data_IF_034138032020
#
_entry.id   IF_034138032020
#
_cell.length_a   1.000
_cell.length_b   1.000
_cell.length_c   1.000
_cell.angle_alpha   90.00
_cell.angle_beta   90.00
_cell.angle_gamma   90.00
#
_symmetry.space_group_name_H-M   'P 1'
#
loop_
_entity.id
_entity.type
_entity.pdbx_description
1 polymer ?
#
# COMPACT_ATOMS: atom_id res chain seq x y z
N UNK A 1 -13.38 -70.61 17.65
CA UNK A 1 -12.66 -69.60 16.98
C UNK A 1 -13.61 -68.98 15.91
N UNK A 2 -14.91 -67.97 16.49
CA UNK A 2 -15.49 -67.34 15.58
C UNK A 2 -14.75 -66.73 14.08
N UNK A 3 -14.65 -66.91 13.16
CA UNK A 3 -14.52 -66.22 11.92
C UNK A 3 -15.36 -65.56 11.96
N UNK A 4 -14.46 -64.05 11.86
CA UNK A 4 -15.65 -62.92 11.62
C UNK A 4 -15.78 -62.62 10.47
N UNK A 5 -16.84 -62.82 9.93
CA UNK A 5 -16.73 -62.77 8.29
C UNK A 5 -17.20 -61.38 8.11
N UNK A 6 -16.56 -61.15 6.90
CA UNK A 6 -16.71 -59.56 6.48
C UNK A 6 -18.43 -59.04 6.08
N UNK A 7 -18.91 -58.26 7.24
CA UNK A 7 -20.07 -57.57 6.83
C UNK A 7 -19.80 -56.12 6.24
N UNK A 8 -20.32 -56.62 5.04
CA UNK A 8 -20.64 -54.77 3.86
C UNK A 8 -21.55 -53.93 4.90
N UNK A 9 -20.97 -52.92 5.21
CA UNK A 9 -21.78 -51.67 5.45
C UNK A 9 -21.52 -51.13 4.57
N UNK A 10 -22.81 -50.62 4.01
CA UNK A 10 -23.37 -49.62 3.12
C UNK A 10 -23.20 -48.28 3.56
N UNK A 11 -21.60 -47.54 3.33
CA UNK A 11 -21.43 -46.12 3.42
C UNK A 11 -22.56 -45.09 2.95
N UNK A 12 -22.91 -44.08 3.87
CA UNK A 12 -23.67 -43.39 2.94
C UNK A 12 -23.24 -42.45 2.01
N UNK A 13 -23.78 -41.79 0.84
CA UNK A 13 -24.04 -41.54 -0.39
C UNK A 13 -22.45 -40.34 -0.36
N UNK A 14 -23.03 -39.76 0.50
CA UNK A 14 -22.60 -38.02 1.04
C UNK A 14 -21.15 -38.83 1.23
N UNK A 15 -21.05 -39.17 2.08
CA UNK A 15 -19.49 -39.58 2.87
C UNK A 15 -18.91 -40.16 1.83
N UNK A 16 -19.02 -41.16 0.38
CA UNK A 16 -18.34 -41.85 -0.49
C UNK A 16 -18.10 -40.81 -1.44
N UNK A 17 -19.07 -39.41 -1.80
CA UNK A 17 -18.50 -38.42 -2.62
C UNK A 17 -17.28 -37.32 -1.83
N UNK A 18 -17.37 -37.31 -0.53
CA UNK A 18 -16.16 -36.80 0.13
C UNK A 18 -14.75 -37.60 -0.01
N UNK A 19 -14.72 -39.07 -0.43
CA UNK A 19 -13.67 -40.51 0.11
C UNK A 19 -12.45 -39.86 -1.18
N UNK A 20 -13.13 -39.91 -2.33
CA UNK A 20 -12.56 -39.19 -3.37
C UNK A 20 -11.44 -37.95 -3.95
N UNK A 21 -12.13 -36.74 -2.36
CA UNK A 21 -11.68 -35.55 -2.72
C UNK A 21 -10.25 -35.99 -2.62
N UNK A 22 -9.42 -34.76 -3.28
CA UNK A 22 -8.27 -34.62 -2.55
C UNK A 22 -7.65 -34.17 -1.71
N UNK A 23 -6.78 -34.51 -0.62
CA UNK A 23 -6.88 -33.97 0.94
C UNK A 23 -5.47 -33.15 1.40
N UNK A 24 -5.94 -32.03 0.92
CA UNK A 24 -4.68 -31.02 1.46
C UNK A 24 -3.86 -31.52 2.62
N UNK A 25 -2.27 -31.99 2.69
CA UNK A 25 -1.29 -31.96 3.53
C UNK A 25 -1.11 -31.38 4.74
N UNK A 26 -1.53 -29.75 3.89
CA UNK A 26 -0.87 -29.06 5.33
C UNK A 26 -2.34 -28.02 5.74
N UNK A 27 -2.76 -28.32 6.74
CA UNK A 27 -3.95 -27.72 7.32
C UNK A 27 -4.15 -26.43 6.91
N UNK A 28 -4.86 -25.24 7.17
CA UNK A 28 -5.35 -23.78 6.61
C UNK A 28 -5.72 -23.46 7.60
N UNK A 29 -4.89 -22.07 8.19
CA UNK A 29 -5.76 -21.42 9.04
C UNK A 29 -6.77 -20.55 8.32
N UNK A 30 -7.99 -20.44 9.13
CA UNK A 30 -9.61 -19.37 9.34
C UNK A 30 -8.98 -18.30 9.79
N UNK A 31 -9.41 -17.55 8.65
CA UNK A 31 -8.97 -15.57 9.10
C UNK A 31 -10.44 -15.54 8.99
N UNK A 32 -11.45 -14.86 10.21
CA UNK A 32 -12.36 -13.88 9.71
C UNK A 32 -13.48 -14.36 9.19
N UNK A 33 -13.68 -15.98 8.68
CA UNK A 33 -14.53 -16.61 7.85
C UNK A 33 -14.25 -16.96 6.38
N UNK A 34 -12.91 -16.70 6.15
CA UNK A 34 -12.06 -17.01 5.00
C UNK A 34 -11.18 -18.20 5.40
N UNK A 35 -10.57 -18.17 4.35
CA UNK A 35 -9.66 -19.66 3.89
C UNK A 35 -8.68 -19.01 2.95
N UNK A 36 -7.29 -18.98 2.72
CA UNK A 36 -6.56 -18.83 1.48
C UNK A 36 -6.04 -20.61 1.08
N UNK A 37 -6.41 -20.33 0.16
CA UNK A 37 -6.21 -21.81 -0.46
C UNK A 37 -6.03 -21.83 -2.05
N UNK A 38 -4.72 -22.35 -2.58
CA UNK A 38 -4.01 -21.97 -3.98
C UNK A 38 -4.43 -20.46 -4.57
N UNK A 39 -3.90 -19.67 -3.44
CA UNK A 39 -4.24 -18.16 -4.08
C UNK A 39 -5.71 -17.75 -4.05
N UNK A 40 -6.56 -18.12 -3.82
CA UNK A 40 -7.87 -18.20 -3.86
C UNK A 40 -8.28 -18.15 -2.11
N UNK A 41 -9.48 -17.24 -2.10
CA UNK A 41 -9.85 -17.08 -1.11
C UNK A 41 -11.61 -17.87 -1.00
N UNK A 42 -11.75 -18.93 -0.20
CA UNK A 42 -13.10 -19.21 0.01
C UNK A 42 -13.42 -18.90 1.35
N UNK A 43 -14.72 -18.78 1.16
CA UNK A 43 -15.92 -18.15 2.08
C UNK A 43 -17.21 -19.20 2.53
N UNK A 44 -17.56 -18.99 4.10
CA UNK A 44 -18.83 -19.50 4.65
C UNK A 44 -19.37 -18.99 5.17
N UNK A 45 -20.41 -18.80 6.01
CA UNK A 45 -21.27 -18.29 7.00
C UNK A 45 -20.47 -19.32 8.59
N UNK A 46 -20.14 -19.93 8.54
CA UNK A 46 -19.84 -21.56 9.52
C UNK A 46 -19.04 -21.15 9.85
N UNK A 47 -17.91 -20.99 8.95
CA UNK A 47 -16.02 -20.54 8.98
C UNK A 47 -15.59 -19.57 10.23
N UNK A 48 -16.72 -18.57 10.15
CA UNK A 48 -16.98 -17.24 10.99
C UNK A 48 -16.85 -17.64 12.60
N UNK A 49 -17.34 -18.82 13.41
CA UNK A 49 -17.64 -19.60 13.92
C UNK A 49 -15.71 -20.11 14.71
N UNK A 50 -15.13 -20.81 13.33
CA UNK A 50 -13.81 -21.45 13.65
C UNK A 50 -12.94 -20.15 13.64
N UNK A 51 -12.97 -18.94 13.51
CA UNK A 51 -11.99 -17.80 13.20
C UNK A 51 -11.03 -17.78 14.15
N UNK A 52 -9.56 -18.33 13.28
CA UNK A 52 -8.18 -18.71 14.07
C UNK A 52 -8.04 -20.55 14.35
N UNK A 53 -8.66 -21.13 13.79
CA UNK A 53 -8.36 -22.51 14.02
C UNK A 53 -8.09 -22.62 12.72
N UNK A 54 -7.43 -24.17 13.04
CA UNK A 54 -6.71 -24.96 11.67
C UNK A 54 -7.79 -26.00 11.30
N UNK A 55 -8.26 -25.90 10.19
CA UNK A 55 -9.39 -26.70 9.12
C UNK A 55 -8.32 -27.91 8.42
N UNK A 56 -8.75 -28.75 7.64
CA UNK A 56 -8.50 -29.67 6.67
C UNK A 56 -9.16 -29.09 5.24
N UNK A 57 -8.68 -29.25 4.69
CA UNK A 57 -9.61 -28.85 3.19
C UNK A 57 -9.12 -29.78 2.23
N UNK A 58 -10.39 -30.20 1.78
CA UNK A 58 -10.63 -31.32 0.57
C UNK A 58 -11.26 -30.70 -0.98
N UNK A 59 -10.97 -31.17 -1.76
CA UNK A 59 -11.15 -30.00 -2.99
C UNK A 59 -11.06 -31.12 -4.20
N UNK A 60 -11.96 -30.76 -5.10
CA UNK A 60 -11.59 -31.56 -6.57
C UNK A 60 -10.61 -30.91 -7.47
N UNK A 61 -9.42 -31.13 -7.58
CA UNK A 61 -8.29 -30.79 -8.38
C UNK A 61 -8.57 -30.27 -9.97
N UNK A 62 -9.93 -30.75 -10.27
CA UNK A 62 -10.11 -30.43 -11.53
C UNK A 62 -11.57 -29.26 -11.54
N UNK A 63 -12.23 -29.25 -10.38
CA UNK A 63 -13.13 -28.20 -10.13
C UNK A 63 -12.78 -27.47 -9.12
N UNK A 64 -12.14 -25.88 -9.13
CA UNK A 64 -11.73 -25.55 -8.00
C UNK A 64 -13.12 -24.51 -7.13
N UNK A 65 -14.00 -24.59 -8.12
CA UNK A 65 -15.11 -23.35 -7.82
C UNK A 65 -15.28 -23.40 -6.15
N UNK A 66 -15.71 -24.88 -5.59
CA UNK A 66 -15.87 -25.15 -3.86
C UNK A 66 -14.83 -26.08 -3.50
N UNK A 67 -14.72 -25.86 -2.15
CA UNK A 67 -13.68 -26.37 -1.02
C UNK A 67 -14.70 -26.90 -0.01
N UNK A 68 -14.31 -28.24 0.28
CA UNK A 68 -14.73 -29.03 1.45
C UNK A 68 -14.44 -28.50 3.02
N UNK A 69 -14.56 -28.35 4.16
CA UNK A 69 -14.00 -27.91 5.12
C UNK A 69 -13.81 -29.04 6.23
N UNK A 70 -12.76 -29.24 6.97
CA UNK A 70 -13.03 -30.84 7.83
C UNK A 70 -12.34 -29.45 8.98
N UNK A 71 -13.19 -29.94 10.05
CA UNK A 71 -12.54 -29.75 11.87
C UNK A 71 -12.56 -30.90 12.13
N UNK A 72 -11.39 -31.78 13.03
CA UNK A 72 -11.03 -32.86 13.53
C UNK A 72 -11.48 -34.00 13.03
N UNK A 73 -11.80 -34.30 11.68
CA UNK A 73 -12.26 -34.97 10.70
C UNK A 73 -13.54 -35.41 11.05
N UNK A 74 -14.08 -34.01 11.02
CA UNK A 74 -16.00 -34.05 10.95
C UNK A 74 -15.75 -32.63 9.92
N UNK A 75 -16.97 -33.16 8.99
CA UNK A 75 -17.28 -31.99 8.02
C UNK A 75 -18.12 -31.52 8.76
N UNK A 76 -17.75 -29.53 7.96
CA UNK A 76 -18.28 -28.12 8.60
C UNK A 76 -19.20 -28.13 7.50
N UNK A 77 -18.60 -27.49 6.60
CA UNK A 77 -19.29 -26.96 5.50
C UNK A 77 -18.69 -26.73 4.16
N UNK A 78 -19.25 -26.75 3.29
CA UNK A 78 -18.88 -26.21 1.78
C UNK A 78 -18.59 -24.72 1.46
N UNK A 79 -17.34 -24.13 1.29
CA UNK A 79 -17.24 -23.30 1.02
C UNK A 79 -16.62 -22.74 -0.36
N UNK A 80 -17.48 -21.91 -0.78
CA UNK A 80 -17.21 -21.17 -2.13
C UNK A 80 -16.55 -19.97 -2.45
N UNK A 81 -15.89 -20.12 -3.37
CA UNK A 81 -14.43 -19.15 -4.05
C UNK A 81 -15.13 -17.44 -4.19
N UNK A 82 -14.21 -17.48 -3.20
CA UNK A 82 -14.82 -15.15 -3.21
C UNK A 82 -14.48 -15.00 -4.78
N UNK A 83 -15.82 -14.69 -5.59
CA UNK A 83 -15.55 -13.63 -6.71
C UNK A 83 -14.97 -12.57 -6.20
N UNK A 84 -13.64 -11.24 -6.37
CA UNK A 84 -13.49 -10.57 -6.58
C UNK A 84 -14.56 -9.63 -7.40
N UNK A 85 -14.48 -8.67 -6.78
CA UNK A 85 -15.54 -7.54 -7.80
C UNK A 85 -14.58 -6.35 -8.23
N UNK A 86 -13.72 -6.71 -9.89
CA UNK A 86 -12.75 -6.08 -10.31
C UNK A 86 -14.16 -4.58 -10.52
N UNK A 87 -13.25 -3.54 -10.88
CA UNK A 87 -13.68 -2.52 -11.14
C UNK A 87 -14.75 -2.22 -12.65
N UNK A 88 -14.55 -3.50 -13.16
CA UNK A 88 -14.76 -3.92 -14.66
C UNK A 88 -16.22 -4.33 -14.75
N UNK A 89 -17.03 -5.00 -13.27
CA UNK A 89 -18.01 -5.58 -13.46
C UNK A 89 -19.28 -4.53 -12.45
N UNK A 90 -19.46 -3.44 -13.52
CA UNK A 90 -20.30 -2.99 -12.83
C UNK A 90 -21.06 -3.81 -12.16
N UNK A 91 -22.14 -4.50 -12.68
CA UNK A 91 -22.84 -4.85 -12.22
C UNK A 91 -22.73 -6.26 -10.56
N UNK A 92 -21.71 -6.71 -10.43
CA UNK A 92 -21.26 -7.43 -9.25
C UNK A 92 -20.57 -6.54 -8.57
N UNK A 93 -20.55 -5.35 -8.50
CA UNK A 93 -20.15 -4.47 -7.74
C UNK A 93 -21.17 -4.14 -6.98
N UNK A 94 -22.20 -3.42 -7.74
CA UNK A 94 -23.37 -2.89 -7.66
C UNK A 94 -24.34 -3.84 -6.43
N UNK A 95 -24.16 -4.78 -7.24
CA UNK A 95 -25.15 -6.04 -6.24
C UNK A 95 -24.32 -6.39 -4.61
N UNK A 96 -22.96 -6.36 -4.66
CA UNK A 96 -22.16 -6.23 -3.17
C UNK A 96 -22.76 -5.60 -2.83
N UNK A 97 -22.22 -4.03 -2.88
CA UNK A 97 -22.73 -2.56 -2.30
C UNK A 97 -23.83 -3.10 -1.69
N UNK A 98 -25.10 -3.71 -2.28
CA UNK A 98 -26.39 -3.91 -2.00
C UNK A 98 -26.14 -4.82 -0.71
N UNK A 99 -25.69 -5.85 -0.78
CA UNK A 99 -25.86 -6.76 0.35
C UNK A 99 -24.72 -6.09 1.70
N UNK A 100 -23.98 -5.74 1.02
CA UNK A 100 -22.84 -4.51 1.99
C UNK A 100 -23.86 -3.43 3.13
N UNK A 101 -24.43 -2.53 2.28
CA UNK A 101 -25.93 -2.07 2.97
C UNK A 101 -26.91 -2.56 3.65
N UNK A 102 -27.65 -4.08 3.22
CA UNK A 102 -28.54 -4.98 3.82
C UNK A 102 -27.65 -5.25 4.98
N UNK A 103 -26.83 -5.83 5.17
CA UNK A 103 -25.59 -6.59 6.17
C UNK A 103 -25.43 -5.51 7.69
N UNK A 104 -25.08 -3.84 6.76
CA UNK A 104 -25.38 -2.88 7.68
C UNK A 104 -26.57 -2.43 8.28
N UNK A 105 -27.33 -2.15 7.67
CA UNK A 105 -28.68 -2.54 8.24
C UNK A 105 -29.06 -3.35 9.31
N UNK A 106 -29.04 -4.16 8.89
CA UNK A 106 -29.19 -5.49 9.96
C UNK A 106 -28.84 -5.41 10.94
N UNK A 107 -27.10 -5.03 11.45
CA UNK A 107 -26.29 -4.75 12.46
C UNK A 107 -26.52 -4.01 13.14
N UNK A 108 -27.06 -2.76 12.41
CA UNK A 108 -27.70 -1.71 13.44
C UNK A 108 -28.69 -1.66 13.75
N UNK A 109 -29.50 -2.63 13.23
CA UNK A 109 -30.57 -2.98 13.99
C UNK A 109 -31.05 -3.36 15.36
N UNK A 110 -30.22 -4.62 14.79
CA UNK A 110 -29.82 -5.55 16.32
C UNK A 110 -29.27 -4.88 17.34
N UNK A 111 -27.69 -4.00 16.71
CA UNK A 111 -27.23 -2.79 18.00
C UNK A 111 -28.26 -2.00 17.94
N UNK A 112 -28.97 -1.51 17.62
CA UNK A 112 -30.39 -0.79 18.48
C UNK A 112 -31.28 -1.60 19.45
N UNK A 113 -31.81 -2.82 19.45
CA UNK A 113 -32.63 -3.46 19.76
C UNK A 113 -31.62 -3.78 21.17
N UNK A 114 -30.63 -4.14 20.97
CA UNK A 114 -29.45 -4.50 22.14
C UNK A 114 -29.13 -3.53 23.19
N UNK A 115 -29.04 -2.06 22.61
CA UNK A 115 -28.52 -1.07 23.49
C UNK A 115 -29.60 0.36 23.88
N UNK A 116 -31.29 -0.52 23.03
CA UNK A 116 -32.86 0.39 23.75
C UNK A 116 -32.39 0.52 25.12
N UNK A 117 -31.89 -0.30 26.10
CA UNK A 117 -31.82 -0.11 27.49
C UNK A 117 -31.20 0.71 27.79
N UNK A 118 -29.96 1.01 27.27
CA UNK A 118 -28.86 1.72 27.87
C UNK A 118 -28.81 3.27 27.59
N UNK A 119 -29.02 4.17 28.76
CA UNK A 119 -28.64 5.13 28.59
C UNK A 119 -27.97 5.40 28.27
N UNK A 120 -27.42 7.14 27.03
CA UNK A 120 -26.52 7.18 25.93
C UNK A 120 -25.70 8.45 27.58
N UNK A 121 -24.44 7.56 27.55
CA UNK A 121 -24.04 8.97 28.36
C UNK A 121 -22.73 9.91 27.84
N UNK A 122 -22.86 9.72 26.31
CA UNK A 122 -21.83 10.49 25.72
C UNK A 122 -22.85 11.94 26.02
N UNK A 123 -22.01 13.21 26.85
CA UNK A 123 -22.10 14.21 26.72
C UNK A 123 -21.43 15.11 25.46
N UNK A 124 -22.14 14.86 24.05
CA UNK A 124 -21.42 15.82 22.94
C UNK A 124 -21.48 17.26 23.64
N UNK A 125 -20.17 17.59 23.25
CA UNK A 125 -20.55 19.33 23.12
C UNK A 125 -20.91 19.53 21.97
N UNK A 126 -22.10 21.00 22.34
CA UNK A 126 -22.94 21.71 21.17
C UNK A 126 -22.07 22.70 20.35
N UNK A 127 -20.94 21.56 19.56
CA UNK A 127 -20.26 22.70 18.74
C UNK A 127 -21.50 23.40 17.46
N UNK A 128 -21.86 24.69 17.69
CA UNK A 128 -22.36 25.49 16.53
C UNK A 128 -22.00 24.94 15.19
N UNK A 129 -22.94 24.39 14.51
CA UNK A 129 -22.84 23.88 12.85
C UNK A 129 -21.57 24.02 11.83
N UNK A 130 -21.26 25.83 12.24
CA UNK A 130 -20.56 26.40 11.47
C UNK A 130 -18.98 26.64 11.98
N UNK A 131 -18.97 26.48 13.00
CA UNK A 131 -17.29 25.67 14.40
C UNK A 131 -17.19 24.59 13.82
N UNK A 132 -18.00 23.39 13.24
CA UNK A 132 -17.97 21.86 12.93
C UNK A 132 -16.53 21.82 11.68
N UNK A 133 -15.39 21.43 12.33
CA UNK A 133 -14.77 21.14 10.76
C UNK A 133 -15.06 21.04 9.33
N UNK A 134 -15.15 21.51 8.31
CA UNK A 134 -15.75 20.79 7.62
C UNK A 134 -15.07 19.36 6.88
N UNK A 135 -13.69 18.79 7.40
CA UNK A 135 -13.39 17.41 7.21
C UNK A 135 -14.47 16.39 7.73
N UNK A 136 -15.24 16.61 8.57
CA UNK A 136 -15.85 15.61 9.99
C UNK A 136 -17.00 15.44 8.71
N UNK A 137 -17.49 16.24 8.62
CA UNK A 137 -18.49 16.59 7.55
C UNK A 137 -17.76 15.39 5.89
N UNK A 138 -18.00 14.14 6.49
CA UNK A 138 -17.20 13.73 5.10
C UNK A 138 -17.91 14.27 4.01
N UNK A 139 -16.97 14.68 2.39
CA UNK A 139 -17.11 15.59 1.19
C UNK A 139 -18.90 15.39 0.67
N UNK A 140 -18.98 17.17 0.43
CA UNK A 140 -20.52 17.18 0.23
C UNK A 140 -20.78 15.81 -0.57
N UNK A 141 -21.86 15.19 -0.08
CA UNK A 141 -22.61 14.30 -1.22
C UNK A 141 -22.88 14.86 -2.59
N UNK A 142 -21.75 13.74 -3.65
CA UNK A 142 -21.87 14.40 -4.88
C UNK A 142 -23.41 14.51 -5.02
N UNK A 143 -24.16 15.30 -5.11
CA UNK A 143 -25.90 15.66 -5.65
C UNK A 143 -25.40 14.95 -6.80
N UNK A 144 -26.23 13.40 -7.04
CA UNK A 144 -25.83 13.33 -8.26
C UNK A 144 -26.44 14.53 -9.31
N UNK A 145 -26.06 14.64 -10.64
CA UNK A 145 -26.19 15.65 -11.51
C UNK A 145 -27.72 15.87 -11.45
N UNK A 146 -28.83 16.66 -11.29
CA UNK A 146 -30.11 16.25 -11.69
C UNK A 146 -30.33 15.51 -13.04
N UNK A 147 -31.63 14.66 -12.85
CA UNK A 147 -31.11 14.23 -14.26
C UNK A 147 -32.30 15.50 -15.18
N UNK A 148 -31.52 15.73 -16.05
CA UNK A 148 -32.03 16.67 -17.26
C UNK A 148 -32.74 16.05 -18.01
N UNK A 149 -33.65 16.66 -18.92
CA UNK A 149 -34.67 16.04 -19.74
C UNK A 149 -33.76 15.93 -21.18
N UNK A 150 -33.56 15.06 -21.91
CA UNK A 150 -33.40 15.50 -23.22
C UNK A 150 -33.11 16.69 -23.64
N UNK A 151 -34.52 17.60 -23.82
CA UNK A 151 -35.14 18.55 -24.29
C UNK A 151 -34.15 19.71 -23.51
N UNK A 152 -34.08 19.48 -22.24
CA UNK A 152 -33.34 20.49 -21.45
C UNK A 152 -32.07 20.52 -21.93
N UNK A 153 -30.94 19.02 -22.26
CA UNK A 153 -29.95 19.52 -22.50
C UNK A 153 -29.89 20.17 -23.66
N UNK A 154 -30.29 19.23 -24.79
CA UNK A 154 -30.44 20.12 -25.98
C UNK A 154 -30.33 21.40 -25.96
N UNK A 155 -31.14 22.11 -24.96
CA UNK A 155 -31.41 23.83 -24.94
C UNK A 155 -29.92 24.46 -24.37
N UNK A 156 -29.06 23.42 -23.13
CA UNK A 156 -28.22 24.01 -22.74
C UNK A 156 -26.87 24.19 -23.54
N UNK A 157 -26.93 22.61 -24.63
CA UNK A 157 -25.80 22.73 -25.62
C UNK A 157 -26.02 23.62 -26.36
N UNK A 158 -26.82 24.23 -26.99
CA UNK A 158 -27.36 25.56 -27.30
C UNK A 158 -26.89 26.54 -27.21
N UNK A 159 -27.35 26.56 -26.24
CA UNK A 159 -26.87 27.84 -25.32
C UNK A 159 -25.23 28.08 -24.90
N UNK A 160 -24.56 26.72 -24.84
CA UNK A 160 -23.48 27.17 -24.73
C UNK A 160 -22.57 27.28 -25.51
N UNK A 161 -23.58 26.70 -26.90
CA UNK A 161 -22.47 27.03 -28.56
C UNK A 161 -23.04 28.38 -28.95
N UNK A 162 -24.06 28.62 -28.44
CA UNK A 162 -24.19 30.39 -28.48
C UNK A 162 -23.24 31.01 -27.23
N UNK A 163 -23.03 31.13 -26.65
CA UNK A 163 -21.92 31.64 -26.24
C UNK A 163 -20.71 31.54 -26.83
N UNK A 164 -20.60 32.83 -27.17
CA UNK A 164 -19.17 33.31 -27.71
C UNK A 164 -17.57 32.81 -27.16
N UNK A 165 -17.32 31.62 -27.69
CA UNK A 165 -15.98 30.78 -26.81
C UNK A 165 -15.46 31.91 -26.73
N UNK A 166 -14.66 31.88 -25.33
CA UNK A 166 -13.97 32.47 -25.06
C UNK A 166 -12.67 32.38 -25.95
N UNK A 167 -11.56 32.99 -26.57
CA UNK A 167 -10.69 32.75 -27.05
C UNK A 167 -9.85 32.07 -26.37
N UNK A 168 -9.57 30.05 -26.46
CA UNK A 168 -8.86 29.43 -25.90
C UNK A 168 -7.93 30.35 -25.30
N UNK A 169 -6.98 30.13 -24.20
CA UNK A 169 -5.66 31.04 -23.87
C UNK A 169 -4.72 29.99 -25.12
N UNK A 170 -4.01 31.31 -25.88
CA UNK A 170 -3.10 30.51 -26.91
C UNK A 170 -1.80 30.11 -25.78
N UNK A 171 -1.78 28.82 -25.29
CA UNK A 171 -0.51 28.73 -24.63
C UNK A 171 0.07 28.20 -25.63
N UNK A 172 1.57 29.19 -25.61
CA UNK A 172 2.46 29.13 -26.13
C UNK A 172 3.15 27.58 -25.66
N UNK A 173 3.39 26.60 -26.60
CA UNK A 173 3.88 25.23 -25.86
C UNK A 173 5.22 25.41 -25.71
N UNK A 174 5.95 26.24 -26.61
CA UNK A 174 7.45 26.08 -26.00
C UNK A 174 7.69 27.20 -24.44
N UNK A 175 6.74 28.31 -24.55
CA UNK A 175 6.79 29.34 -22.88
C UNK A 175 6.38 28.31 -21.76
N UNK A 176 5.23 27.11 -22.14
CA UNK A 176 4.45 26.45 -20.94
C UNK A 176 5.47 25.62 -20.82
N UNK A 177 6.75 24.98 -21.50
CA UNK A 177 7.72 24.27 -21.30
C UNK A 177 8.77 24.41 -20.60
N UNK A 178 9.29 25.57 -20.81
CA UNK A 178 9.94 26.27 -20.10
C UNK A 178 9.61 27.02 -18.70
N UNK A 179 8.53 27.28 -18.22
CA UNK A 179 7.86 27.14 -16.99
C UNK A 179 7.61 25.68 -16.12
N UNK A 180 7.90 24.52 -16.86
CA UNK A 180 7.65 23.75 -16.32
C UNK A 180 9.17 22.98 -16.18
N UNK A 181 10.08 23.30 -16.73
CA UNK A 181 11.26 23.08 -16.43
C UNK A 181 11.66 23.67 -15.65
N UNK A 182 11.62 25.07 -15.02
CA UNK A 182 12.05 25.88 -14.25
C UNK A 182 11.50 25.56 -12.91
N UNK A 183 10.16 25.16 -13.01
CA UNK A 183 9.34 24.26 -11.98
C UNK A 183 10.07 22.99 -11.20
N UNK A 184 10.54 22.07 -12.08
CA UNK A 184 10.81 20.81 -11.95
C UNK A 184 12.52 21.43 -11.23
N UNK A 185 12.94 22.40 -11.91
CA UNK A 185 14.60 22.42 -11.60
C UNK A 185 14.30 23.05 -10.12
N UNK A 186 13.24 23.86 -9.73
CA UNK A 186 12.98 24.77 -8.28
C UNK A 186 12.61 23.15 -7.28
N UNK A 187 11.75 22.36 -7.77
CA UNK A 187 11.34 21.15 -7.20
C UNK A 187 12.63 20.48 -6.64
N UNK A 188 13.52 19.87 -7.56
CA UNK A 188 14.79 19.09 -7.57
C UNK A 188 15.59 19.68 -6.33
N UNK A 189 16.19 21.32 -6.67
CA UNK A 189 16.72 21.51 -5.65
C UNK A 189 16.50 21.37 -4.28
N UNK A 190 14.72 21.59 -4.08
CA UNK A 190 14.00 21.30 -2.74
C UNK A 190 13.83 20.08 -2.46
N UNK A 191 14.03 19.27 -3.09
CA UNK A 191 13.67 18.03 -3.00
C UNK A 191 14.62 17.55 -2.34
N UNK A 192 16.12 17.53 -2.96
CA UNK A 192 16.92 16.76 -3.30
C UNK A 192 17.10 15.84 -3.79
N UNK A 193 17.99 14.54 -4.07
CA UNK A 193 18.25 13.51 -4.60
C UNK A 193 17.53 12.72 -3.98
N UNK A 194 16.81 11.75 -4.12
CA UNK A 194 15.85 10.52 -3.02
C UNK A 194 16.40 9.25 -3.12
N UNK A 195 16.95 8.64 -2.40
CA UNK A 195 17.59 7.77 -2.16
C UNK A 195 17.10 6.15 -1.91
N UNK A 196 17.36 5.42 -2.67
CA UNK A 196 16.21 3.91 -1.76
C UNK A 196 16.98 3.27 -0.99
N UNK A 197 18.22 3.22 -0.77
CA UNK A 197 19.34 2.82 -0.03
C UNK A 197 20.01 3.76 0.80
N UNK A 198 20.26 3.33 2.27
CA UNK A 198 20.57 4.31 3.43
C UNK A 198 22.46 4.20 2.47
N UNK A 199 23.19 3.50 2.34
CA UNK A 199 24.46 3.51 1.70
C UNK A 199 24.75 4.01 0.10
N UNK A 200 23.85 4.68 -0.17
CA UNK A 200 23.49 5.18 -1.69
C UNK A 200 23.66 6.83 -1.18
N UNK A 201 23.29 6.64 -0.05
CA UNK A 201 23.07 8.04 0.51
C UNK A 201 24.22 8.78 1.38
N UNK A 202 25.15 7.48 1.94
CA UNK A 202 26.21 8.16 2.13
C UNK A 202 27.26 7.89 1.38
N UNK A 203 27.40 7.47 0.34
CA UNK A 203 27.96 7.61 -1.13
C UNK A 203 27.49 8.84 -1.64
N UNK A 204 27.04 9.34 -1.29
CA UNK A 204 26.42 10.63 -2.03
C UNK A 204 27.06 11.72 -1.34
N UNK A 205 26.97 11.15 0.17
CA UNK A 205 27.15 12.70 0.85
C UNK A 205 29.24 12.55 1.20
N UNK A 206 29.76 10.95 1.23
CA UNK A 206 31.10 11.18 0.93
C UNK A 206 31.99 11.48 -0.56
N UNK A 207 31.18 11.79 -1.50
CA UNK A 207 31.61 12.76 -2.86
C UNK A 207 31.18 13.46 -2.60
N UNK A 208 30.24 14.39 -2.46
CA UNK A 208 30.31 15.82 -1.85
C UNK A 208 31.21 16.43 -0.82
N UNK A 209 31.78 15.47 0.12
CA UNK A 209 32.54 15.96 1.30
C UNK A 209 34.30 16.01 0.28
N UNK A 210 34.43 15.23 -0.70
CA UNK A 210 35.70 14.44 -1.52
C UNK A 210 35.47 15.93 -2.75
N UNK A 211 34.76 16.65 -2.56
CA UNK A 211 34.62 17.92 -3.93
C UNK A 211 34.37 19.26 -3.16
N UNK A 212 34.87 19.00 -1.38
CA UNK A 212 34.52 20.24 -0.53
C UNK A 212 33.62 20.92 -0.65
N UNK A 213 32.00 20.09 -0.80
CA UNK A 213 30.77 21.03 -1.12
C UNK A 213 30.48 20.92 0.54
N UNK A 214 29.90 22.39 1.01
CA UNK A 214 29.60 21.91 2.83
C UNK A 214 28.64 21.12 2.88
N UNK A 215 28.68 20.15 3.75
CA UNK A 215 27.14 19.50 4.20
C UNK A 215 26.24 20.15 5.04
N UNK A 216 25.05 20.12 4.94
CA UNK A 216 23.83 20.33 6.12
C UNK A 216 23.72 19.52 7.30
N UNK A 217 23.49 20.10 8.30
CA UNK A 217 24.14 19.66 9.77
C UNK A 217 22.61 17.97 9.86
N UNK A 218 21.64 18.18 9.32
CA UNK A 218 21.18 17.03 9.09
C UNK A 218 22.03 15.92 7.71
N UNK A 219 22.75 16.48 7.08
CA UNK A 219 23.08 14.99 6.42
C UNK A 219 24.77 14.35 7.66
N UNK A 220 25.34 15.68 7.74
CA UNK A 220 26.32 15.26 9.09
C UNK A 220 25.80 14.16 10.34
N UNK A 221 24.37 14.58 10.74
CA UNK A 221 23.85 13.66 11.76
C UNK A 221 24.06 12.29 11.74
N UNK A 222 23.40 12.15 10.48
CA UNK A 222 23.32 10.80 9.26
C UNK A 222 24.01 9.76 8.83
N UNK A 223 25.17 10.78 8.51
CA UNK A 223 26.62 10.34 8.49
C UNK A 223 27.07 9.26 9.93
N UNK A 224 26.82 10.32 11.06
CA UNK A 224 27.63 9.53 12.14
C UNK A 224 26.68 8.57 12.54
N UNK A 225 25.01 8.53 12.43
CA UNK A 225 24.15 7.14 12.71
C UNK A 225 24.49 5.86 11.86
N UNK A 226 24.96 6.72 10.51
CA UNK A 226 25.12 5.01 9.96
C UNK A 226 26.55 4.67 10.34
N UNK A 227 27.69 5.17 10.51
CA UNK A 227 28.52 4.92 10.31
C UNK A 227 28.32 3.89 11.87
N UNK A 228 28.04 4.51 13.17
CA UNK A 228 27.50 3.82 14.05
C UNK A 228 26.58 2.32 14.26
N UNK A 229 25.78 2.14 13.05
CA UNK A 229 25.07 0.89 12.27
C UNK A 229 26.05 0.17 11.54
N UNK A 230 27.00 0.31 11.33
CA UNK A 230 28.48 -0.06 10.18
C UNK A 230 28.56 -1.56 11.32
N UNK A 231 28.29 -2.95 10.38
CA UNK A 231 28.88 -4.48 10.94
C UNK A 231 30.82 -3.77 10.60
N UNK A 232 32.32 -4.39 11.23
CA UNK A 232 33.10 -4.34 10.92
C UNK A 232 33.72 -4.70 9.60
N UNK A 233 32.73 -5.46 8.87
CA UNK A 233 32.94 -5.85 7.26
C UNK A 233 32.80 -4.62 6.36
N UNK A 234 31.38 -4.07 6.76
CA UNK A 234 30.83 -2.71 6.04
C UNK A 234 31.78 -1.23 6.32
N UNK A 235 32.37 -1.37 7.16
CA UNK A 235 33.44 -0.16 7.68
C UNK A 235 34.91 0.04 7.28
N UNK A 236 35.08 -1.86 6.84
CA UNK A 236 36.46 -1.99 6.25
C UNK A 236 35.97 -1.71 4.60
N UNK A 237 35.16 -1.94 4.42
CA UNK A 237 34.35 -1.42 3.01
C UNK A 237 35.03 -0.09 2.26
N UNK A 238 34.17 0.45 3.45
CA UNK A 238 34.00 2.02 3.22
C UNK A 238 35.71 2.73 3.52
N UNK A 239 36.32 1.93 4.53
CA UNK A 239 37.64 2.54 4.93
C UNK A 239 38.06 2.25 3.21
N UNK A 240 38.17 1.37 2.76
CA UNK A 240 38.79 1.17 1.27
C UNK A 240 38.03 2.26 0.42
N UNK A 241 37.31 1.98 0.38
CA UNK A 241 36.07 2.69 -0.60
C UNK A 241 36.71 4.78 -0.56
N UNK A 242 37.20 5.22 0.59
CA UNK A 242 36.93 6.49 0.82
C UNK A 242 38.86 6.71 0.09
N UNK A 243 39.65 5.67 1.11
CA UNK A 243 41.01 5.60 1.02
C UNK A 243 41.08 5.81 -0.77
N UNK A 244 40.71 4.98 -1.73
CA UNK A 244 40.68 4.60 -3.31
C UNK A 244 40.03 6.24 -4.01
N UNK A 245 38.91 6.86 -3.43
CA UNK A 245 38.45 7.65 -4.24
C UNK A 245 39.07 9.33 -3.56
N UNK A 246 39.51 9.73 -2.24
CA UNK A 246 40.32 10.50 -2.00
C UNK A 246 41.71 10.39 -2.58
N UNK A 247 42.62 9.12 -2.66
CA UNK A 247 43.65 9.09 -3.54
C UNK A 247 43.26 9.57 -5.20
N UNK A 248 41.84 8.90 -5.94
CA UNK A 248 42.23 9.15 -7.22
C UNK A 248 41.52 10.58 -7.35
N UNK A 249 41.22 11.62 -6.49
CA UNK A 249 40.83 12.65 -6.23
C UNK A 249 42.19 13.58 -6.62
N UNK A 250 42.71 13.33 -5.67
CA UNK A 250 44.49 13.77 -5.06
C UNK A 250 45.03 13.46 -6.49
N UNK A 251 44.87 12.59 -7.28
CA UNK A 251 45.71 12.52 -8.67
C UNK A 251 45.26 13.42 -9.68
N UNK A 252 43.71 13.62 -9.58
CA UNK A 252 43.15 14.56 -10.33
C UNK A 252 43.15 16.04 -10.00
N UNK A 253 43.18 16.46 -8.75
CA UNK A 253 43.68 18.14 -8.43
C UNK A 253 45.55 18.03 -8.86
N UNK A 254 46.05 16.83 -8.69
CA UNK A 254 47.42 17.43 -9.32
C UNK A 254 47.51 17.43 -10.82
N UNK A 255 46.70 16.41 -11.35
CA UNK A 255 46.84 16.62 -12.39
C UNK A 255 46.31 17.57 -12.90
N UNK A 256 44.80 18.22 -12.90
CA UNK A 256 44.40 19.83 -12.78
C UNK A 256 45.28 21.01 -12.53
N UNK A 257 46.42 20.92 -11.47
CA UNK A 257 47.31 21.65 -11.54
C UNK A 257 48.60 21.89 -11.87
N UNK A 258 48.62 21.08 -13.25
CA UNK A 258 49.11 21.55 -14.22
C UNK A 258 48.93 22.57 -15.06
N UNK A 259 47.30 22.91 -15.20
CA UNK A 259 46.80 23.99 -15.97
C UNK A 259 46.76 25.45 -15.30
N UNK A 260 47.63 26.02 -15.63
CA UNK A 260 47.44 27.52 -14.80
C UNK A 260 47.73 28.20 -13.84
N UNK A 261 48.55 29.26 -12.84
CA UNK A 261 48.64 29.40 -11.92
C UNK A 261 48.14 31.08 -12.03
N UNK A 262 46.80 31.09 -10.58
CA UNK A 262 46.49 32.72 -10.28
C UNK A 262 46.59 33.06 -8.95
N UNK A 263 47.51 33.43 -8.87
CA UNK A 263 47.60 33.72 -7.24
C UNK A 263 46.34 34.01 -6.58
N UNK A 264 45.93 33.81 -5.43
CA UNK A 264 44.96 34.50 -4.28
C UNK A 264 45.79 33.84 -2.61
N UNK A 265 45.86 35.33 -2.18
CA UNK A 265 46.49 35.11 -0.63
C UNK A 265 44.95 34.70 0.27
N UNK A 266 45.07 34.66 1.63
CA UNK A 266 44.66 34.75 2.67
C UNK A 266 44.06 33.01 3.01
N UNK A 267 44.07 32.25 3.83
CA UNK A 267 44.00 32.69 5.58
C UNK A 267 44.49 31.21 6.23
N UNK A 268 45.31 30.83 7.45
CA UNK A 268 45.54 29.86 8.04
C UNK A 268 44.32 29.45 8.76
N UNK A 269 44.23 27.97 8.90
CA UNK A 269 43.88 27.13 9.72
C UNK A 269 44.49 25.83 9.61
N UNK A 270 45.08 25.72 11.15
CA UNK A 270 45.57 24.73 11.51
C UNK A 270 45.14 22.99 11.26
N UNK A 271 45.82 22.29 11.07
CA UNK A 271 45.54 20.59 10.78
C UNK A 271 44.69 19.94 12.49
N UNK A 272 43.59 19.67 12.52
CA UNK A 272 42.89 18.89 13.21
C UNK A 272 43.70 17.50 13.65
N UNK A 273 44.77 17.57 15.20
CA UNK A 273 44.71 15.91 15.50
C UNK A 273 43.95 14.91 15.64
N UNK A 274 43.90 14.25 15.05
CA UNK A 274 43.20 12.76 15.95
C UNK A 274 43.86 12.13 16.44
N UNK A 275 42.91 12.49 18.05
CA UNK A 275 43.28 11.99 19.03
C UNK A 275 42.47 10.09 19.30
N UNK A 276 43.69 9.42 19.85
CA UNK A 276 43.20 7.95 20.40
C UNK A 276 42.23 7.89 21.25
#
# INVERSE_FOLDING_TARGET
MAQEGFRPRYADEAILATIFLYRERRPRKVDRGMIRFRNEFYTHEELLRLSGEWVEVRYDPYDPEWILVFHRGEFVCRAEAVIYSSMKDAELAARKIEEKHRRRKRFLEIYRELTRGIPDIRQFSEVPKEERPQAVFGRPKHEEPPVISEEEFERQLAELAAEPAQPEPQIDEEAFARELEERAAMQAEENGPVFVYKSDRYMYLLERLAKGEGISAEDAAFMAEFEAEMDQTEASYWDDYCRVMFEREREEITAGAVGTPAQKDIGGGEPCEMSS
#
